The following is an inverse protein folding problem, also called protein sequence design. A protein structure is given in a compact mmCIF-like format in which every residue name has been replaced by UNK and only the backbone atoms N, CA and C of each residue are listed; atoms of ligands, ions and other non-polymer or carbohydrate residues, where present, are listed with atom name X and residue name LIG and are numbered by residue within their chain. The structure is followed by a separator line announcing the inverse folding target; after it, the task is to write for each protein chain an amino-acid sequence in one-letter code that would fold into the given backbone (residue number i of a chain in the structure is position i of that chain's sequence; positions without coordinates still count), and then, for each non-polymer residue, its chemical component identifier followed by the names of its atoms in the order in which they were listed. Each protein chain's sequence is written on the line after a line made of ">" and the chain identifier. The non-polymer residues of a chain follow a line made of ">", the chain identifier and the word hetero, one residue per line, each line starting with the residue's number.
data_IF_419815630064
#
_entry.id   IF_419815630064
#
_cell.length_a   1.000
_cell.length_b   1.000
_cell.length_c   1.000
_cell.angle_alpha   90.00
_cell.angle_beta   90.00
_cell.angle_gamma   90.00
#
_symmetry.space_group_name_H-M   'P 1'
#
loop_
_entity.id
_entity.type
_entity.pdbx_description
1 polymer ?
#
# COMPACT_ATOMS: atom_id res chain seq x y z
N UNK A 1 13.12 -6.72 -20.06
CA UNK A 1 13.11 -7.36 -19.17
C UNK A 1 12.22 -8.23 -18.01
N UNK A 2 12.75 -8.89 -18.05
CA UNK A 2 11.72 -10.36 -16.90
C UNK A 2 11.77 -9.63 -15.57
N UNK A 3 10.49 -9.13 -15.47
CA UNK A 3 10.31 -8.60 -14.06
C UNK A 3 10.37 -9.82 -13.15
N UNK A 4 11.26 -9.20 -11.88
CA UNK A 4 10.87 -10.47 -10.63
C UNK A 4 9.62 -10.39 -10.39
N UNK A 5 8.81 -11.92 -10.27
CA UNK A 5 7.87 -12.43 -9.77
C UNK A 5 8.13 -12.05 -8.22
N UNK A 6 6.77 -11.53 -7.33
CA UNK A 6 6.55 -11.33 -6.46
C UNK A 6 5.35 -12.33 -5.72
N UNK A 7 5.67 -12.79 -4.53
CA UNK A 7 4.63 -13.76 -3.65
C UNK A 7 4.79 -12.42 -1.89
N UNK A 8 3.84 -13.24 -1.57
CA UNK A 8 3.75 -12.92 0.18
C UNK A 8 4.58 -13.51 0.46
N UNK A 9 5.50 -12.30 1.35
CA UNK A 9 6.77 -12.50 2.24
C UNK A 9 6.27 -12.47 3.53
N UNK A 10 7.01 -13.05 4.39
CA UNK A 10 6.94 -13.13 5.72
C UNK A 10 7.40 -11.68 6.36
N UNK A 11 8.36 -11.02 5.44
CA UNK A 11 8.26 -9.51 5.74
C UNK A 11 7.31 -8.75 5.49
N UNK A 12 6.87 -9.32 4.65
CA UNK A 12 5.86 -7.72 4.05
C UNK A 12 4.28 -8.21 5.25
N UNK A 13 4.37 -9.54 5.89
CA UNK A 13 3.06 -10.12 6.65
C UNK A 13 3.77 -9.19 7.47
N UNK A 14 4.89 -9.65 8.18
CA UNK A 14 5.48 -8.91 9.88
C UNK A 14 5.14 -7.09 9.38
N UNK A 15 6.18 -6.45 8.32
CA UNK A 15 5.45 -5.13 7.87
C UNK A 15 4.35 -4.14 8.29
N UNK A 16 3.04 -4.98 7.74
CA UNK A 16 1.60 -4.72 7.64
C UNK A 16 1.61 -4.81 9.29
N UNK A 17 1.80 -5.71 10.14
CA UNK A 17 1.80 -6.05 11.67
C UNK A 17 1.69 -4.56 12.55
N UNK A 18 3.50 -4.83 12.16
CA UNK A 18 3.76 -3.56 13.02
C UNK A 18 3.11 -1.89 12.44
N UNK A 19 3.05 -1.85 11.15
CA UNK A 19 1.81 -0.37 11.09
C UNK A 19 0.60 -0.30 11.54
N UNK A 20 0.02 -1.64 11.37
CA UNK A 20 -1.34 -1.61 11.84
C UNK A 20 -1.51 -1.84 13.42
N UNK A 21 -0.70 -2.58 14.03
CA UNK A 21 -0.70 -3.33 15.02
C UNK A 21 0.14 -2.01 16.48
N UNK A 22 1.17 -1.85 15.74
CA UNK A 22 2.17 -0.57 16.01
C UNK A 22 0.97 1.00 16.37
N UNK A 23 0.27 1.25 15.48
CA UNK A 23 -0.82 2.64 15.26
C UNK A 23 -1.78 2.71 16.22
N UNK A 24 -2.51 1.12 16.34
CA UNK A 24 -3.42 0.74 16.90
C UNK A 24 -3.30 1.28 18.55
N UNK A 25 -1.71 0.65 19.05
CA UNK A 25 -0.91 0.33 19.58
C UNK A 25 -1.30 1.84 20.66
N UNK A 26 0.32 2.26 19.88
CA UNK A 26 0.04 4.22 20.12
C UNK A 26 -1.21 5.02 20.41
N UNK A 27 -2.63 4.59 19.77
CA UNK A 27 -3.37 5.47 19.51
C UNK A 27 -3.93 4.47 20.84
N UNK A 28 -4.50 3.89 20.83
CA UNK A 28 -5.17 3.06 22.49
C UNK A 28 -4.38 3.33 24.01
N UNK A 29 -3.42 3.52 23.48
CA UNK A 29 -2.04 3.90 24.61
C UNK A 29 -1.83 5.39 24.95
N UNK A 30 -2.45 6.59 24.16
CA UNK A 30 -2.55 7.69 24.23
C UNK A 30 -0.88 7.67 23.99
N UNK A 31 0.06 7.31 23.29
CA UNK A 31 1.34 7.93 23.30
C UNK A 31 1.76 8.60 22.05
N UNK A 32 1.90 9.90 22.20
CA UNK A 32 2.05 10.99 21.67
C UNK A 32 2.94 11.15 20.34
N UNK A 33 4.01 11.29 20.86
CA UNK A 33 5.29 10.94 19.99
C UNK A 33 5.25 10.05 19.07
N UNK A 34 4.57 8.57 19.84
CA UNK A 34 4.45 7.51 18.70
C UNK A 34 3.41 7.61 17.44
N UNK A 35 2.32 8.06 17.94
CA UNK A 35 1.26 8.62 17.37
C UNK A 35 1.51 9.80 16.07
N UNK A 36 2.44 10.90 16.33
CA UNK A 36 2.79 11.59 15.69
C UNK A 36 3.81 11.36 14.47
N UNK A 37 4.67 9.80 14.73
CA UNK A 37 5.57 9.81 13.85
C UNK A 37 4.86 8.78 12.87
N UNK A 38 3.84 7.90 13.48
CA UNK A 38 3.20 7.17 12.27
C UNK A 38 2.02 8.22 11.14
N UNK A 39 2.13 9.54 11.62
CA UNK A 39 1.23 10.36 11.13
C UNK A 39 2.10 10.96 10.14
N UNK A 40 3.20 11.53 10.64
CA UNK A 40 4.42 11.77 9.37
C UNK A 40 4.69 11.03 8.63
N UNK A 41 4.68 9.41 8.61
CA UNK A 41 5.00 8.57 8.20
C UNK A 41 4.07 8.14 6.75
N UNK A 42 2.53 8.54 7.31
CA UNK A 42 1.49 8.53 6.58
C UNK A 42 1.69 9.56 5.58
N UNK A 43 1.67 10.98 5.92
CA UNK A 43 1.77 11.84 5.24
C UNK A 43 2.76 12.08 3.94
N UNK A 44 4.01 11.31 4.76
CA UNK A 44 5.20 11.76 4.19
C UNK A 44 5.10 10.34 2.74
N UNK A 45 4.27 9.36 3.36
CA UNK A 45 4.11 8.70 2.06
C UNK A 45 3.23 8.95 1.11
N UNK A 46 2.26 9.39 1.41
CA UNK A 46 0.97 9.85 0.58
C UNK A 46 1.20 11.05 -0.73
N UNK A 47 2.72 12.11 0.14
CA UNK A 47 3.42 13.03 -0.73
C UNK A 47 4.12 11.79 -1.48
N UNK A 48 4.91 11.34 -1.19
CA UNK A 48 5.42 10.30 -2.60
C UNK A 48 4.89 9.44 -3.45
N UNK A 49 3.47 9.19 -2.99
CA UNK A 49 2.56 9.21 -3.88
C UNK A 49 2.24 10.14 -5.18
N UNK A 50 1.65 10.99 -4.87
CA UNK A 50 1.16 12.68 -5.42
C UNK A 50 2.32 12.44 -6.06
N UNK A 51 3.71 12.39 -6.07
CA UNK A 51 4.79 12.83 -6.89
C UNK A 51 5.11 11.67 -7.89
N UNK A 52 5.38 10.43 -7.36
CA UNK A 52 5.47 9.69 -8.62
C UNK A 52 4.11 9.42 -9.68
N UNK A 53 2.85 10.10 -8.91
CA UNK A 53 1.67 10.23 -10.00
C UNK A 53 1.93 11.47 -11.03
N UNK A 54 2.09 12.57 -10.65
CA UNK A 54 2.73 13.86 -11.13
C UNK A 54 4.11 13.68 -12.07
N UNK A 55 5.04 12.66 -11.81
CA UNK A 55 6.60 12.05 -12.44
C UNK A 55 6.29 11.24 -13.21
N UNK A 56 4.66 10.75 -13.73
CA UNK A 56 4.78 9.14 -14.96
C UNK A 56 5.36 8.53 -13.98
N UNK A 57 6.04 8.30 -13.00
CA UNK A 57 6.65 6.99 -12.47
C UNK A 57 6.04 5.63 -12.38
N UNK A 58 4.77 5.71 -12.25
CA UNK A 58 3.76 4.79 -12.75
C UNK A 58 4.07 3.80 -13.71
N UNK A 59 4.87 2.90 -13.33
CA UNK A 59 5.75 1.56 -14.15
C UNK A 59 5.45 0.42 -13.46
N UNK A 60 5.05 -0.93 -13.93
CA UNK A 60 5.01 -1.76 -13.24
C UNK A 60 6.90 -2.27 -12.86
N UNK A 61 7.02 -2.36 -11.98
CA UNK A 61 8.32 -2.95 -11.30
C UNK A 61 8.58 -4.40 -10.94
N UNK A 62 7.18 -5.07 -10.63
CA UNK A 62 7.00 -6.85 -10.16
C UNK A 62 6.00 -7.14 -10.98
N UNK A 63 6.13 -8.53 -10.89
CA UNK A 63 5.08 -9.45 -11.54
C UNK A 63 3.97 -9.86 -10.13
N UNK A 64 2.93 -9.66 -9.34
CA UNK A 64 2.23 -10.43 -8.48
C UNK A 64 1.86 -10.85 -9.06
N UNK A 65 2.17 -12.44 -7.76
CA UNK A 65 1.12 -13.68 -7.78
C UNK A 65 0.00 -13.45 -7.46
N UNK A 66 -1.38 -13.84 -7.93
CA UNK A 66 -3.03 -13.80 -7.19
C UNK A 66 -2.81 -13.14 -5.81
N UNK A 67 -2.10 -14.40 -4.93
CA UNK A 67 -2.69 -14.02 -3.78
C UNK A 67 -1.70 -13.04 -3.44
N UNK A 68 -0.45 -12.25 -3.69
CA UNK A 68 0.21 -11.32 -3.51
C UNK A 68 -0.89 -9.89 -3.40
N UNK A 69 -1.69 -9.97 -4.79
CA UNK A 69 -2.60 -9.15 -5.51
C UNK A 69 -3.58 -8.93 -4.67
N UNK A 70 -4.60 -9.80 -4.02
CA UNK A 70 -5.41 -10.07 -3.07
C UNK A 70 -5.22 -9.85 -1.73
N UNK A 71 -4.06 -9.64 -1.31
CA UNK A 71 -3.23 -9.54 0.04
C UNK A 71 -2.87 -7.90 0.18
N UNK A 72 -2.37 -7.17 -1.00
CA UNK A 72 -2.36 -5.89 -0.92
C UNK A 72 -3.46 -5.07 -1.15
N UNK A 73 -4.64 -5.48 -1.91
CA UNK A 73 -5.82 -5.44 -1.86
C UNK A 73 -6.83 -5.16 -0.22
N UNK A 74 -6.71 -5.91 0.10
CA UNK A 74 -6.95 -6.18 1.55
C UNK A 74 -6.00 -5.33 2.39
N UNK A 75 -5.09 -5.79 2.46
CA UNK A 75 -4.27 -4.66 3.83
C UNK A 75 -4.35 -3.46 3.12
N UNK A 76 -4.62 -2.93 1.88
CA UNK A 76 -5.11 -1.25 2.03
C UNK A 76 -6.28 -0.73 2.25
N UNK A 77 -7.22 -1.65 2.17
CA UNK A 77 -8.84 -1.63 2.77
C UNK A 77 -8.54 -1.37 4.25
N UNK A 78 -8.20 -2.38 4.91
CA UNK A 78 -7.71 -2.05 6.25
C UNK A 78 -6.61 -1.02 6.98
N UNK A 79 -6.09 -0.92 6.14
CA UNK A 79 -5.04 0.54 6.42
C UNK A 79 -6.26 1.83 6.04
N UNK A 80 -6.93 2.39 4.79
CA UNK A 80 -7.58 2.64 5.31
C UNK A 80 -9.16 3.05 6.34
N UNK A 81 -10.14 1.65 6.74
CA UNK A 81 -10.67 1.29 7.32
C UNK A 81 -9.55 1.99 8.94
N UNK A 82 -8.87 1.59 9.32
CA UNK A 82 -8.12 2.05 10.37
C UNK A 82 -7.59 3.02 10.33
N UNK A 83 -7.23 3.87 9.64
CA UNK A 83 -7.09 5.17 9.37
C UNK A 83 -7.99 6.38 9.35
N UNK A 84 -9.09 5.85 8.86
CA UNK A 84 -10.60 6.72 8.91
C UNK A 84 -11.38 6.37 10.68
N UNK A 85 -11.10 5.08 11.07
CA UNK A 85 -11.54 5.21 12.60
C UNK A 85 -10.56 6.35 13.27
N UNK A 86 -9.39 6.50 13.21
CA UNK A 86 -8.92 7.29 13.84
C UNK A 86 -8.53 8.80 13.37
N UNK A 87 -9.83 9.46 12.58
CA UNK A 87 -9.66 10.34 12.32
C UNK A 87 -8.89 11.04 10.56
N UNK A 88 -8.05 10.09 10.34
CA UNK A 88 -6.99 10.36 9.24
C UNK A 88 -7.77 10.24 8.02
N UNK A 89 -8.52 10.75 7.72
CA UNK A 89 -9.69 10.49 6.34
C UNK A 89 -8.72 10.63 4.95
N UNK A 90 -7.65 11.73 5.04
CA UNK A 90 -7.25 12.19 4.09
C UNK A 90 -6.14 11.07 3.23
N UNK A 91 -5.28 10.73 4.54
CA UNK A 91 -4.27 9.44 4.44
C UNK A 91 -5.55 8.36 4.14
N UNK A 92 -6.00 7.87 4.52
CA UNK A 92 -7.52 6.78 4.57
C UNK A 92 -7.38 6.64 3.38
N UNK A 93 -7.97 7.44 2.59
CA UNK A 93 -8.25 7.69 1.18
C UNK A 93 -7.11 7.18 -0.19
N UNK A 94 -5.88 8.26 -0.07
CA UNK A 94 -5.24 8.17 -0.38
C UNK A 94 -3.95 7.12 -0.43
N UNK A 95 -3.85 6.10 0.94
CA UNK A 95 -3.27 5.52 0.60
C UNK A 95 -4.20 4.11 0.05
N UNK A 96 -5.23 3.91 0.33
CA UNK A 96 -6.27 2.71 0.09
C UNK A 96 -6.08 3.13 -1.45
N UNK A 97 -6.21 4.48 -2.05
CA UNK A 97 -5.93 4.35 -3.14
C UNK A 97 -4.46 4.03 -3.74
N UNK A 98 -3.77 4.35 -3.68
CA UNK A 98 -2.77 4.12 -3.78
C UNK A 98 -1.84 2.45 -4.01
N UNK A 99 -2.52 1.62 -2.54
CA UNK A 99 -2.69 0.29 -2.67
C UNK A 99 -3.35 -0.82 -4.05
N UNK A 100 -4.50 0.08 -4.38
CA UNK A 100 -5.66 -0.07 -5.27
C UNK A 100 -4.41 -0.11 -6.62
N UNK A 101 -4.13 1.11 -7.20
CA UNK A 101 -3.25 1.13 -8.18
C UNK A 101 -1.76 0.18 -8.61
N UNK A 102 -1.29 0.74 -7.41
CA UNK A 102 -0.36 -0.28 -7.00
C UNK A 102 -0.26 -1.45 -7.37
N UNK A 103 -1.02 -2.42 -6.59
CA UNK A 103 -1.39 -3.92 -6.93
C UNK A 103 -1.73 -4.06 -8.29
N UNK A 104 -2.79 -3.23 -8.68
CA UNK A 104 -3.36 -3.36 -9.86
C UNK A 104 -2.17 -3.11 -11.09
N UNK A 105 -1.16 -2.38 -11.22
CA UNK A 105 -0.08 -2.34 -11.84
C UNK A 105 0.82 -3.36 -11.78
N UNK A 106 1.04 -3.80 -10.87
CA UNK A 106 1.69 -4.84 -10.79
C UNK A 106 0.92 -6.43 -11.08
N UNK A 107 -0.11 -6.18 -11.27
CA UNK A 107 -0.98 -7.38 -10.93
C UNK A 107 -1.23 -7.90 -12.76
N UNK A 108 -0.80 -9.17 -13.18
CA UNK A 108 -0.95 -9.21 -14.86
C UNK A 108 -0.23 -8.32 -16.02
N UNK A 109 1.16 -7.78 -15.91
CA UNK A 109 1.17 -6.86 -16.85
C UNK A 109 2.18 -7.56 -18.22
N UNK A 110 2.27 -8.77 -18.06
CA UNK A 110 2.87 -9.82 -19.56
C UNK A 110 1.52 -9.76 -20.79
N UNK A 111 0.11 -10.10 -20.38
CA UNK A 111 -0.76 -10.33 -21.25
C UNK A 111 -1.04 -8.56 -21.66
N UNK A 112 -1.03 -7.97 -21.61
CA UNK A 112 -1.01 -6.49 -21.78
C UNK A 112 -0.24 -6.34 -22.82
N UNK A 113 0.79 -6.71 -22.23
CA UNK A 113 1.82 -6.25 -23.47
C UNK A 113 2.41 -6.81 -24.45
N UNK A 114 1.40 -8.33 -24.93
CA UNK A 114 1.90 -9.02 -25.73
C UNK A 114 0.00 -8.88 -26.61
N UNK A 115 -0.67 -8.18 -26.15
CA UNK A 115 -2.02 -8.00 -27.01
C UNK A 115 -2.65 -9.11 -27.39
N UNK A 116 -2.95 -10.12 -26.56
CA UNK A 116 -3.65 -11.26 -26.65
C UNK A 116 -4.76 -10.71 -25.34
N UNK A 117 -5.78 -10.21 -26.12
CA UNK A 117 -6.90 -10.40 -25.57
C UNK A 117 -7.79 -11.32 -25.80
N UNK A 118 -8.38 -12.24 -25.28
CA UNK A 118 -9.21 -13.65 -25.68
C UNK A 118 -10.60 -12.99 -25.39
#
# INVERSE_FOLDING_TARGET
>A
MKREIRGITLFSVLWDMFIFGGFIYANEFAIPKLIQAYEWFFYFSVSLYVLACLCGAMKPQFQYTKAKFHWEVITSILLGIMLAYYDYFVCATMLTFFGYVNSGLNYFNEEKEHGKTF
#
